data_IF_156269402874
#
_entry.id   IF_156269402874
#
_cell.length_a   1.000
_cell.length_b   1.000
_cell.length_c   1.000
_cell.angle_alpha   90.00
_cell.angle_beta   90.00
_cell.angle_gamma   90.00
#
_symmetry.space_group_name_H-M   'P 1'
#
loop_
_entity.id
_entity.type
_entity.pdbx_description
1 polymer ?
#
# COMPACT_ATOMS: atom_id res chain seq x y z
N UNK A 1 66.14 -27.89 19.78
CA UNK A 1 64.74 -27.98 19.65
C UNK A 1 63.94 -26.95 20.15
N UNK A 2 63.89 -25.78 19.37
CA UNK A 2 62.78 -24.85 19.62
C UNK A 2 61.86 -24.32 19.21
N UNK A 3 60.52 -24.68 20.07
CA UNK A 3 59.29 -24.86 19.41
C UNK A 3 58.43 -23.41 18.71
N UNK A 4 57.95 -23.25 17.88
CA UNK A 4 57.76 -22.24 17.08
C UNK A 4 55.88 -22.24 17.76
N UNK A 5 55.35 -20.98 18.41
CA UNK A 5 54.36 -20.96 18.42
C UNK A 5 53.66 -19.72 17.66
N UNK A 6 52.90 -20.47 16.70
CA UNK A 6 51.99 -19.45 15.67
C UNK A 6 50.86 -18.49 15.64
N UNK A 7 51.38 -17.57 16.48
CA UNK A 7 50.03 -16.41 16.38
C UNK A 7 48.93 -16.37 15.27
N UNK A 8 47.63 -17.07 15.24
CA UNK A 8 46.73 -16.35 14.16
C UNK A 8 46.36 -15.12 14.66
N UNK A 9 46.78 -14.06 13.97
CA UNK A 9 46.23 -12.85 13.30
C UNK A 9 44.37 -12.90 13.30
N UNK A 10 43.26 -12.75 14.05
CA UNK A 10 41.79 -12.47 13.31
C UNK A 10 41.74 -11.55 12.72
N UNK A 11 42.21 -11.47 11.58
CA UNK A 11 41.40 -9.87 11.14
C UNK A 11 39.74 -9.96 11.14
N UNK A 12 39.65 -9.06 11.69
CA UNK A 12 37.84 -8.45 11.78
C UNK A 12 37.72 -7.53 10.77
N UNK A 13 36.84 -8.24 9.52
CA UNK A 13 36.20 -7.44 9.04
C UNK A 13 35.01 -6.59 9.17
N UNK A 14 34.97 -5.41 9.15
CA UNK A 14 34.13 -4.24 9.38
C UNK A 14 33.93 -4.26 8.27
N UNK A 15 32.54 -4.89 8.22
CA UNK A 15 31.30 -4.46 7.45
C UNK A 15 30.82 -3.18 7.57
N UNK A 16 31.62 -2.15 6.59
CA UNK A 16 30.63 -0.55 6.82
C UNK A 16 29.12 -0.68 5.89
N UNK A 17 28.26 -0.61 6.91
CA UNK A 17 27.15 -0.37 6.71
C UNK A 17 27.22 0.77 6.15
N UNK A 18 27.01 1.35 5.06
CA UNK A 18 26.40 2.45 4.02
C UNK A 18 24.73 2.89 4.64
N UNK A 19 24.65 3.47 5.34
CA UNK A 19 23.07 4.22 6.20
C UNK A 19 23.46 5.48 5.06
N UNK A 20 22.45 5.18 4.13
CA UNK A 20 21.99 5.84 3.01
C UNK A 20 20.68 7.15 3.83
N UNK A 21 21.96 8.53 4.04
CA UNK A 21 20.96 9.56 4.25
C UNK A 21 19.68 9.75 3.71
N UNK A 22 18.43 9.43 4.05
CA UNK A 22 17.54 9.60 3.76
C UNK A 22 17.25 11.19 4.27
N UNK A 23 17.33 12.55 3.92
CA UNK A 23 16.99 13.48 3.23
C UNK A 23 15.40 13.96 3.91
N UNK A 24 14.91 14.14 4.72
CA UNK A 24 13.37 14.54 4.80
C UNK A 24 13.11 15.97 4.69
N UNK A 25 12.38 16.42 4.23
CA UNK A 25 11.74 17.33 4.45
C UNK A 25 10.57 17.60 5.15
N UNK A 26 10.08 19.16 5.98
CA UNK A 26 8.99 19.22 6.63
C UNK A 26 8.27 19.76 5.61
N UNK A 27 6.92 19.39 5.41
CA UNK A 27 5.92 20.42 5.14
C UNK A 27 5.67 21.64 5.91
N UNK A 28 5.34 22.73 4.79
CA UNK A 28 5.25 24.12 4.80
C UNK A 28 3.97 23.99 6.09
N UNK A 29 2.96 23.23 5.46
CA UNK A 29 1.63 23.17 6.30
C UNK A 29 1.70 22.28 8.18
N UNK A 30 3.07 21.80 7.99
CA UNK A 30 3.10 21.06 9.66
C UNK A 30 2.73 19.70 9.48
N UNK A 31 1.46 19.58 8.34
CA UNK A 31 1.38 17.87 8.24
C UNK A 31 2.01 17.25 7.85
N UNK A 32 2.33 15.87 8.24
CA UNK A 32 2.83 15.09 8.11
C UNK A 32 2.42 14.31 6.41
N UNK A 33 3.76 13.85 4.77
CA UNK A 33 2.82 13.74 3.90
C UNK A 33 1.55 12.93 3.81
N UNK A 34 1.48 11.93 4.64
CA UNK A 34 1.18 10.53 4.32
C UNK A 34 -0.36 10.40 5.54
N UNK A 35 -0.25 11.76 6.59
CA UNK A 35 -0.87 11.71 7.42
C UNK A 35 -2.57 12.72 6.74
N UNK A 36 -3.43 11.89 7.48
CA UNK A 36 -4.39 12.78 6.78
C UNK A 36 -5.15 14.25 7.92
N UNK A 37 -5.10 15.25 7.47
CA UNK A 37 -5.63 16.47 7.83
C UNK A 37 -6.26 16.45 9.24
N UNK A 38 -7.26 15.60 8.97
CA UNK A 38 -8.60 15.25 9.75
C UNK A 38 -7.77 14.36 11.24
N UNK A 39 -6.86 13.62 10.96
CA UNK A 39 -6.30 12.83 12.06
C UNK A 39 -6.43 13.57 13.23
N UNK A 40 -7.19 12.97 14.52
CA UNK A 40 -7.15 13.67 15.93
C UNK A 40 -5.53 13.81 16.55
N UNK A 41 -5.28 14.58 17.18
CA UNK A 41 -3.90 14.78 17.94
C UNK A 41 -3.64 13.74 18.94
N UNK A 42 -4.71 12.65 19.17
CA UNK A 42 -4.58 11.75 20.11
C UNK A 42 -4.04 10.59 19.42
N UNK A 43 -4.32 10.43 18.01
CA UNK A 43 -3.93 9.54 17.76
C UNK A 43 -2.07 9.69 16.49
N UNK A 44 -2.00 10.72 16.81
CA UNK A 44 -0.53 11.43 16.47
C UNK A 44 0.90 10.54 16.73
N UNK A 45 0.21 9.84 18.19
CA UNK A 45 1.45 9.24 18.82
C UNK A 45 0.97 8.02 19.85
N UNK A 46 1.48 6.90 19.47
CA UNK A 46 1.71 5.75 20.40
C UNK A 46 2.20 5.34 21.61
N UNK A 47 2.41 5.00 22.59
CA UNK A 47 3.43 4.65 23.28
C UNK A 47 2.66 2.65 23.18
N UNK A 48 4.02 2.06 22.78
CA UNK A 48 3.62 0.63 22.53
C UNK A 48 4.01 -0.23 24.21
N UNK A 49 3.80 -1.26 23.93
CA UNK A 49 3.70 -2.73 25.00
C UNK A 49 4.95 -2.71 25.76
N UNK A 50 5.55 -1.90 25.20
CA UNK A 50 7.41 -2.07 25.32
C UNK A 50 7.83 -0.92 26.34
N UNK A 51 7.17 0.30 26.24
CA UNK A 51 7.12 1.78 26.53
C UNK A 51 7.72 2.63 25.59
N UNK A 52 8.29 2.05 24.50
CA UNK A 52 8.72 3.04 22.80
C UNK A 52 7.52 3.92 22.68
N UNK A 53 7.90 5.28 22.14
CA UNK A 53 7.14 6.17 21.47
C UNK A 53 7.36 6.06 20.15
N UNK A 54 5.93 5.91 19.40
CA UNK A 54 5.40 5.62 18.26
C UNK A 54 4.97 6.65 17.56
N UNK A 55 6.01 7.64 16.21
CA UNK A 55 4.79 8.15 15.78
C UNK A 55 4.04 7.84 14.29
N UNK A 56 2.86 8.30 14.52
CA UNK A 56 2.12 8.09 13.76
C UNK A 56 3.00 8.21 11.95
N UNK A 57 2.50 7.39 11.09
CA UNK A 57 3.43 7.03 9.68
C UNK A 57 2.39 7.86 8.69
N UNK A 58 1.24 7.15 8.35
CA UNK A 58 -0.05 7.36 7.98
C UNK A 58 -0.80 6.82 8.40
N UNK A 59 -2.07 7.78 8.01
CA UNK A 59 -3.68 7.65 7.85
C UNK A 59 -4.06 8.10 7.19
N UNK A 60 -5.91 8.13 7.00
CA UNK A 60 -6.77 8.18 6.28
C UNK A 60 -7.76 7.88 7.51
N UNK A 61 -8.84 9.32 7.47
CA UNK A 61 -9.93 8.95 7.99
C UNK A 61 -10.88 8.27 7.49
N UNK A 62 -11.04 8.46 5.65
CA UNK A 62 -12.17 8.02 4.93
C UNK A 62 -13.83 9.18 5.46
N UNK A 63 -13.17 10.36 5.57
CA UNK A 63 -14.39 11.25 6.32
C UNK A 63 -15.09 12.46 5.37
N UNK A 64 -14.68 11.88 4.23
CA UNK A 64 -15.05 12.72 3.01
C UNK A 64 -15.69 11.92 1.96
N UNK A 65 -16.76 12.45 1.84
CA UNK A 65 -17.86 11.59 1.09
C UNK A 65 -17.31 11.67 -0.46
N UNK A 66 -17.99 10.68 -1.40
CA UNK A 66 -17.85 10.64 -2.38
C UNK A 66 -16.84 10.77 -3.57
N UNK A 67 -15.15 10.40 -2.58
CA UNK A 67 -14.33 9.88 -3.08
C UNK A 67 -14.36 8.78 -4.24
N UNK A 68 -13.35 9.37 -5.54
CA UNK A 68 -12.97 8.31 -6.34
C UNK A 68 -11.96 8.20 -6.24
N UNK A 69 -11.82 6.63 -6.42
CA UNK A 69 -10.00 6.11 -6.26
C UNK A 69 -9.84 5.47 -7.51
N UNK A 70 -10.54 5.99 -8.55
CA UNK A 70 -9.55 6.12 -10.33
C UNK A 70 -8.38 6.30 -10.23
N UNK A 71 -7.99 5.80 -11.09
CA UNK A 71 -6.39 6.34 -11.36
C UNK A 71 -5.97 8.17 -11.56
N UNK A 72 -5.34 8.87 -10.58
CA UNK A 72 -5.46 10.27 -10.40
C UNK A 72 -6.65 11.23 -9.35
N UNK A 73 -7.84 10.71 -9.34
CA UNK A 73 -8.79 11.05 -8.92
C UNK A 73 -8.26 11.28 -7.23
N UNK A 74 -8.07 10.60 -6.30
CA UNK A 74 -7.32 10.76 -4.57
C UNK A 74 -5.92 10.79 -5.56
N UNK A 75 -5.46 11.35 -4.26
CA UNK A 75 -4.12 11.75 -3.69
C UNK A 75 -3.07 10.69 -3.22
N UNK A 76 -3.93 9.91 -2.47
CA UNK A 76 -2.82 8.38 -1.75
C UNK A 76 -3.61 7.22 -1.95
N UNK A 77 -4.51 7.20 -2.62
CA UNK A 77 -5.23 5.78 -3.13
C UNK A 77 -5.70 6.15 -5.02
N UNK A 78 -5.13 4.66 -5.24
CA UNK A 78 -5.72 4.08 -6.58
C UNK A 78 -6.62 2.91 -6.59
N UNK A 79 -7.81 2.54 -6.34
CA UNK A 79 -8.51 1.26 -6.96
C UNK A 79 -7.59 0.27 -7.72
N UNK A 80 -8.29 -0.73 -7.41
CA UNK A 80 -7.04 -1.79 -9.07
C UNK A 80 -8.92 -1.98 -9.81
N UNK A 81 -8.36 -2.11 -11.10
CA UNK A 81 -9.04 -2.90 -12.20
C UNK A 81 -7.99 -4.63 -12.97
N UNK A 82 -8.36 -5.65 -12.31
CA UNK A 82 -7.92 -6.64 -12.46
C UNK A 82 -8.48 -7.56 -11.41
N UNK A 83 -8.79 -8.87 -12.53
CA UNK A 83 -8.83 -10.36 -12.01
C UNK A 83 -8.21 -10.49 -10.74
N UNK A 84 -9.02 -11.29 -10.13
CA UNK A 84 -7.79 -12.02 -8.91
C UNK A 84 -7.16 -12.97 -9.64
N UNK A 85 -5.61 -12.96 -9.80
CA UNK A 85 -4.79 -14.01 -10.24
C UNK A 85 -4.28 -15.22 -9.04
N UNK A 86 -4.58 -15.06 -8.67
CA UNK A 86 -3.60 -16.53 -7.11
C UNK A 86 -4.12 -17.76 -6.95
N UNK A 87 -5.75 -17.84 -6.78
CA UNK A 87 -6.24 -18.90 -6.47
C UNK A 87 -7.25 -19.91 -7.69
N UNK A 88 -6.88 -19.08 -8.77
CA UNK A 88 -8.32 -19.55 -9.81
C UNK A 88 -9.52 -19.19 -8.85
N UNK A 89 -9.45 -17.34 -8.15
CA UNK A 89 -10.45 -17.09 -8.09
C UNK A 89 -11.33 -16.36 -9.46
N UNK A 90 -12.52 -16.46 -9.11
CA UNK A 90 -13.55 -15.97 -9.85
C UNK A 90 -13.99 -13.96 -9.88
N UNK A 91 -13.26 -13.54 -8.70
CA UNK A 91 -13.46 -12.26 -8.44
C UNK A 91 -12.97 -11.70 -9.24
N UNK A 92 -13.10 -10.08 -9.93
CA UNK A 92 -12.24 -8.62 -10.11
C UNK A 92 -12.74 -7.99 -9.51
N UNK A 93 -11.38 -7.60 -9.28
CA UNK A 93 -11.44 -6.06 -8.50
C UNK A 93 -11.88 -5.37 -9.58
N UNK A 94 -12.81 -4.01 -8.86
CA UNK A 94 -13.72 -3.35 -10.13
C UNK A 94 -12.87 -1.81 -9.26
N UNK A 95 -12.76 -0.85 -10.16
CA UNK A 95 -12.75 0.41 -9.08
C UNK A 95 -14.09 1.10 -9.37
N UNK A 96 -14.93 0.74 -9.27
CA UNK A 96 -16.85 1.10 -9.44
C UNK A 96 -17.38 0.59 -7.93
N UNK A 97 -16.33 -0.36 -7.00
CA UNK A 97 -16.84 -1.40 -5.92
C UNK A 97 -16.17 -0.47 -5.01
N UNK A 98 -15.35 0.75 -4.81
CA UNK A 98 -15.04 1.63 -3.81
C UNK A 98 -15.38 2.69 -3.83
N UNK A 99 -15.49 3.36 -2.62
CA UNK A 99 -15.38 4.51 -2.22
C UNK A 99 -15.92 4.97 -0.81
N UNK A 100 -16.22 6.28 -0.52
CA UNK A 100 -16.31 6.91 0.71
C UNK A 100 -17.74 7.18 0.98
N UNK A 101 -18.51 7.28 1.93
CA UNK A 101 -19.52 7.28 2.11
C UNK A 101 -20.47 8.08 3.60
N UNK A 102 -21.46 8.68 3.63
CA UNK A 102 -21.68 8.89 5.06
C UNK A 102 -23.18 8.78 5.26
N UNK A 103 -23.52 7.96 6.42
CA UNK A 103 -24.90 7.89 6.77
C UNK A 103 -25.39 9.19 7.58
N UNK A 104 -26.47 8.78 7.88
CA UNK A 104 -27.76 9.80 8.16
C UNK A 104 -27.67 10.36 9.32
N UNK A 105 -26.38 10.03 10.32
CA UNK A 105 -25.91 10.40 11.39
C UNK A 105 -24.45 11.27 11.31
N UNK A 106 -24.21 11.66 10.35
CA UNK A 106 -22.74 12.04 9.73
C UNK A 106 -21.66 11.00 9.96
N UNK A 107 -21.97 9.61 10.11
CA UNK A 107 -20.41 8.86 10.18
C UNK A 107 -19.79 8.38 8.89
N UNK A 108 -18.96 8.96 7.86
CA UNK A 108 -18.50 8.68 7.16
C UNK A 108 -17.40 7.14 6.65
N UNK A 109 -17.47 6.32 5.73
CA UNK A 109 -17.07 4.74 6.04
C UNK A 109 -16.77 5.25 4.61
N UNK A 110 -15.07 4.48 4.34
CA UNK A 110 -15.22 3.44 3.07
C UNK A 110 -15.84 2.12 3.47
N UNK A 111 -16.22 1.88 1.87
CA UNK A 111 -16.70 0.86 1.63
C UNK A 111 -16.16 0.10 0.10
N UNK A 112 -16.45 -1.37 0.24
CA UNK A 112 -16.21 -2.09 -0.36
C UNK A 112 -17.56 -2.76 -0.80
N UNK A 113 -18.12 -2.66 -1.59
CA UNK A 113 -19.09 -3.21 -2.37
C UNK A 113 -18.73 -4.59 -2.95
N UNK A 114 -19.75 -5.76 -3.40
CA UNK A 114 -19.85 -6.80 -4.62
C UNK A 114 -21.16 -6.67 -5.28
N UNK A 115 -20.76 -6.85 -6.50
CA UNK A 115 -22.39 -6.82 -7.67
C UNK A 115 -21.58 -8.17 -8.42
N UNK A 116 -22.97 -9.21 -8.91
CA UNK A 116 -22.67 -10.04 -9.76
C UNK A 116 -23.18 -9.74 -11.54
N UNK A 117 -21.76 -9.55 -12.27
CA UNK A 117 -21.83 -8.84 -13.27
C UNK A 117 -21.00 -9.48 -14.19
N UNK A 118 -21.23 -9.42 -15.19
CA UNK A 118 -20.44 -9.96 -16.63
C UNK A 118 -19.47 -8.51 -17.07
N UNK A 119 -18.06 -8.45 -16.99
CA UNK A 119 -17.22 -8.29 -17.44
C UNK A 119 -16.17 -8.79 -18.49
N UNK A 120 -15.52 -7.77 -19.20
CA UNK A 120 -15.23 -8.55 -20.27
C UNK A 120 -13.75 -7.35 -20.34
N UNK A 121 -12.89 -7.66 -20.42
CA UNK A 121 -11.06 -7.67 -20.09
C UNK A 121 -10.53 -7.95 -21.55
N UNK A 122 -9.97 -7.18 -21.88
CA UNK A 122 -8.87 -6.81 -23.23
C UNK A 122 -7.44 -7.00 -22.43
N UNK A 123 -7.31 -8.51 -22.71
CA UNK A 123 -5.53 -9.12 -21.85
C UNK A 123 -4.82 -8.94 -23.10
N UNK A 124 -3.47 -9.14 -23.01
CA UNK A 124 -2.35 -9.59 -23.68
C UNK A 124 -2.11 -11.16 -23.33
N UNK A 125 -2.29 -11.64 -24.77
CA UNK A 125 -2.26 -13.05 -25.03
C UNK A 125 -0.90 -13.68 -25.29
N UNK A 126 0.01 -14.31 -24.46
CA UNK A 126 1.53 -14.56 -25.55
C UNK A 126 0.93 -16.16 -25.79
N UNK A 127 -0.13 -16.81 -25.66
CA UNK A 127 -0.46 -18.12 -25.90
C UNK A 127 -0.72 -18.41 -27.31
N UNK A 128 -1.69 -17.42 -28.05
CA UNK A 128 -2.08 -17.53 -29.26
C UNK A 128 -0.90 -17.22 -30.48
N UNK A 129 -1.08 -17.35 -31.59
CA UNK A 129 -0.13 -17.42 -32.53
C UNK A 129 -0.57 -16.17 -33.53
N UNK A 130 -0.37 -15.15 -34.51
CA UNK A 130 0.54 -14.26 -33.17
C UNK A 130 -0.11 -14.39 -32.20
N UNK A 131 1.03 -13.82 -30.98
CA UNK A 131 0.61 -13.03 -29.85
C UNK A 131 0.05 -11.68 -29.85
N UNK A 132 -1.02 -11.27 -29.47
CA UNK A 132 -2.26 -10.69 -29.22
C UNK A 132 -2.75 -10.07 -28.43
N UNK A 133 -4.10 -9.26 -28.30
CA UNK A 133 -4.82 -8.95 -27.15
C UNK A 133 -6.23 -9.53 -27.81
N UNK A 134 -6.92 -10.09 -27.02
CA UNK A 134 -8.03 -10.83 -27.12
C UNK A 134 -8.82 -10.43 -25.65
N UNK A 135 -10.16 -10.92 -25.63
CA UNK A 135 -10.83 -10.06 -24.57
C UNK A 135 -11.76 -11.59 -24.23
N UNK A 136 -11.31 -11.56 -23.04
CA UNK A 136 -11.91 -12.52 -22.00
C UNK A 136 -13.03 -12.14 -21.49
N UNK A 137 -14.00 -12.87 -21.00
CA UNK A 137 -15.30 -12.88 -20.32
C UNK A 137 -15.01 -13.30 -18.97
N UNK A 138 -15.02 -12.65 -17.63
CA UNK A 138 -15.55 -13.10 -16.12
C UNK A 138 -16.77 -12.93 -16.24
N UNK A 139 -17.71 -13.82 -15.91
CA UNK A 139 -18.90 -14.02 -15.20
C UNK A 139 -19.22 -14.13 -13.88
N UNK A 140 -19.32 -13.34 -13.07
CA UNK A 140 -19.75 -13.30 -11.66
C UNK A 140 -20.32 -12.31 -11.10
#
# INVERSE_FOLDING_TARGET
MVAWTQAFAATALMLSETAYASSSYSTKSGILPWVDVDTPSSAQAYTSSRGDSWTLTMSDEFNVEGRSFSAGDDHLWVALELADGVNSALEVYSVNMTGTECDSDDNCYFYINTTDETIVETVWNNYISPPGYEDVTFYY
#
